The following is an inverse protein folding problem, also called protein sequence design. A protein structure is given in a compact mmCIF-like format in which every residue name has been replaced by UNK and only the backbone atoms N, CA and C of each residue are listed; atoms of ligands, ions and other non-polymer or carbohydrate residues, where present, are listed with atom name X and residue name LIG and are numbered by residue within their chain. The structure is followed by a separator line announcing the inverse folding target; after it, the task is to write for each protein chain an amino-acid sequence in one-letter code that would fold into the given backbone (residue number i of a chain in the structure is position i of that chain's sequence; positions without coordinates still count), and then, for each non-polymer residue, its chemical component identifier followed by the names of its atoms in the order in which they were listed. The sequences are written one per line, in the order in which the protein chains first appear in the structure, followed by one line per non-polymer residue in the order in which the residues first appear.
data_IF_928546065583
#
_entry.id   IF_928546065583
#
_cell.length_a   1.000
_cell.length_b   1.000
_cell.length_c   1.000
_cell.angle_alpha   90.00
_cell.angle_beta   90.00
_cell.angle_gamma   90.00
#
_symmetry.space_group_name_H-M   'P 1'
#
loop_
_entity.id
_entity.type
_entity.pdbx_description
1 polymer ?
#
# COMPACT_ATOMS: atom_id res chain seq x y z
N UNK A 1 -30.07 25.56 -26.27
CA UNK A 1 -29.94 25.20 -24.95
C UNK A 1 -30.78 23.68 -24.33
N UNK A 2 -29.74 22.91 -24.38
CA UNK A 2 -30.68 21.68 -23.43
C UNK A 2 -30.44 21.88 -21.87
N UNK A 3 -31.63 22.18 -21.28
CA UNK A 3 -31.99 22.47 -19.73
C UNK A 3 -31.13 21.35 -19.24
N UNK A 4 -30.02 20.85 -18.06
CA UNK A 4 -29.20 19.76 -17.93
C UNK A 4 -30.52 19.08 -17.39
N UNK A 5 -30.16 17.42 -17.34
CA UNK A 5 -31.33 16.73 -16.83
C UNK A 5 -30.47 16.24 -15.73
N UNK A 6 -31.27 16.48 -14.57
CA UNK A 6 -31.11 15.85 -13.15
C UNK A 6 -31.34 14.56 -12.70
N UNK A 7 -31.08 14.07 -12.06
CA UNK A 7 -31.38 12.75 -11.65
C UNK A 7 -32.61 12.76 -10.73
N UNK A 8 -32.52 13.41 -10.04
CA UNK A 8 -33.66 14.20 -8.58
C UNK A 8 -34.88 14.34 -9.57
N UNK A 9 -34.81 14.94 -10.56
CA UNK A 9 -36.01 15.14 -11.75
C UNK A 9 -37.08 13.84 -12.34
N UNK A 10 -35.75 12.92 -12.65
CA UNK A 10 -36.28 11.62 -13.23
C UNK A 10 -36.93 11.50 -11.98
N UNK A 11 -36.61 11.57 -10.85
CA UNK A 11 -37.13 10.31 -9.92
C UNK A 11 -38.64 10.88 -9.89
N UNK A 12 -38.83 12.42 -9.35
CA UNK A 12 -39.84 12.74 -8.97
C UNK A 12 -40.80 12.40 -10.11
N UNK A 13 -40.41 12.69 -11.64
CA UNK A 13 -41.01 12.22 -12.41
C UNK A 13 -41.92 10.83 -12.48
N UNK A 14 -41.13 10.37 -11.81
CA UNK A 14 -41.22 8.23 -12.20
C UNK A 14 -42.44 8.41 -10.77
N UNK A 15 -41.80 8.53 -9.51
CA UNK A 15 -43.05 9.09 -8.64
C UNK A 15 -44.20 9.65 -8.34
N UNK A 16 -44.23 10.79 -9.00
CA UNK A 16 -45.85 11.43 -9.23
C UNK A 16 -46.24 10.54 -10.59
N UNK A 17 -46.07 10.09 -11.62
CA UNK A 17 -46.47 8.96 -12.56
C UNK A 17 -46.79 7.74 -12.03
N UNK A 18 -46.46 7.56 -11.06
CA UNK A 18 -46.10 5.70 -10.78
C UNK A 18 -47.83 6.00 -9.84
N UNK A 19 -47.99 7.02 -9.47
CA UNK A 19 -49.35 7.20 -8.21
C UNK A 19 -50.56 7.44 -9.60
N UNK A 20 -50.57 7.02 -10.85
CA UNK A 20 -51.58 7.24 -11.39
C UNK A 20 -52.44 8.74 -11.87
N UNK A 21 -52.18 9.40 -11.01
CA UNK A 21 -52.70 10.62 -10.92
C UNK A 21 -52.71 11.46 -11.69
N UNK A 22 -51.57 11.56 -12.87
CA UNK A 22 -51.05 12.84 -13.69
C UNK A 22 -50.96 11.62 -15.03
N UNK A 23 -51.31 12.15 -16.14
CA UNK A 23 -50.78 12.11 -17.27
C UNK A 23 -49.46 12.62 -17.38
N UNK A 24 -48.94 12.08 -18.54
CA UNK A 24 -47.35 12.42 -19.28
C UNK A 24 -47.49 13.85 -19.86
N UNK A 25 -48.67 14.32 -20.38
CA UNK A 25 -49.04 16.03 -20.79
C UNK A 25 -49.02 16.63 -19.44
N UNK A 26 -49.99 16.38 -18.53
CA UNK A 26 -49.72 17.29 -17.25
C UNK A 26 -48.58 17.37 -16.94
N UNK A 27 -47.31 16.35 -16.20
CA UNK A 27 -46.12 16.10 -16.00
C UNK A 27 -45.22 17.38 -16.55
N UNK A 28 -45.37 17.44 -17.83
CA UNK A 28 -45.04 18.19 -19.26
C UNK A 28 -45.18 19.64 -18.37
N UNK A 29 -46.39 19.76 -18.52
CA UNK A 29 -47.12 21.48 -18.41
C UNK A 29 -46.08 21.57 -16.95
N UNK A 30 -46.55 20.59 -16.18
CA UNK A 30 -45.88 21.07 -14.49
C UNK A 30 -44.97 21.29 -14.20
N UNK A 31 -43.66 20.48 -14.94
CA UNK A 31 -42.42 20.49 -14.56
C UNK A 31 -42.04 21.87 -15.63
N UNK A 32 -42.56 22.22 -16.95
CA UNK A 32 -41.87 22.88 -17.90
C UNK A 32 -41.10 22.55 -18.63
N UNK A 33 -40.93 20.98 -19.48
CA UNK A 33 -40.81 20.26 -20.39
C UNK A 33 -41.47 19.57 -21.29
N UNK A 34 -40.40 19.29 -22.56
CA UNK A 34 -41.64 18.63 -23.72
C UNK A 34 -41.89 16.98 -23.14
N UNK A 35 -43.00 17.01 -23.43
CA UNK A 35 -43.68 15.28 -23.91
C UNK A 35 -42.65 14.44 -23.72
N UNK A 36 -42.01 14.64 -24.73
CA UNK A 36 -41.25 13.65 -24.99
C UNK A 36 -40.02 13.83 -24.51
N UNK A 37 -39.71 14.91 -23.48
CA UNK A 37 -38.41 14.54 -22.25
C UNK A 37 -39.02 14.07 -21.31
N UNK A 38 -40.40 13.70 -20.87
CA UNK A 38 -40.97 12.92 -20.20
C UNK A 38 -41.22 11.76 -19.94
N UNK A 39 -41.53 10.99 -21.80
CA UNK A 39 -41.56 9.57 -21.95
C UNK A 39 -40.00 9.13 -22.30
N UNK A 40 -38.88 10.15 -22.61
CA UNK A 40 -37.44 9.39 -22.09
C UNK A 40 -36.94 9.57 -20.54
N UNK A 41 -37.58 10.43 -19.69
CA UNK A 41 -37.36 10.05 -17.83
C UNK A 41 -38.44 9.07 -17.77
N UNK A 42 -39.73 8.68 -18.02
CA UNK A 42 -40.70 7.56 -17.56
C UNK A 42 -39.57 6.38 -18.25
N UNK A 43 -38.68 5.79 -19.03
CA UNK A 43 -38.27 4.48 -19.90
C UNK A 43 -36.94 4.43 -19.55
N UNK A 44 -36.30 5.15 -18.20
CA UNK A 44 -34.91 5.20 -17.92
C UNK A 44 -34.78 5.64 -16.83
N UNK A 45 -33.79 4.89 -15.78
CA UNK A 45 -34.17 5.24 -14.15
C UNK A 45 -33.12 6.35 -14.21
N UNK A 46 -32.02 6.41 -14.61
CA UNK A 46 -30.97 7.47 -14.83
C UNK A 46 -30.53 8.24 -16.02
N UNK A 47 -29.96 9.04 -15.66
CA UNK A 47 -29.16 10.17 -16.52
C UNK A 47 -28.12 8.81 -17.39
N UNK A 48 -27.79 8.43 -16.71
CA UNK A 48 -26.49 7.08 -16.93
C UNK A 48 -26.92 6.15 -17.75
N UNK A 49 -28.10 5.60 -17.47
CA UNK A 49 -28.62 4.58 -18.54
C UNK A 49 -29.09 5.48 -19.79
N UNK A 50 -29.80 6.39 -19.80
CA UNK A 50 -30.13 6.92 -20.88
C UNK A 50 -29.21 7.64 -21.70
N UNK A 51 -27.99 7.92 -21.40
CA UNK A 51 -26.82 8.25 -22.66
C UNK A 51 -26.19 6.61 -22.47
N UNK A 52 -26.58 5.68 -21.83
CA UNK A 52 -25.60 4.78 -22.59
C UNK A 52 -26.27 3.73 -23.30
N UNK A 53 -27.93 4.34 -23.67
CA UNK A 53 -28.75 3.39 -24.53
C UNK A 53 -28.77 4.49 -25.72
N UNK A 54 -28.38 5.58 -25.73
CA UNK A 54 -27.72 7.22 -26.76
C UNK A 54 -26.64 6.25 -27.81
N UNK A 55 -25.60 6.08 -26.60
CA UNK A 55 -24.30 4.82 -26.98
C UNK A 55 -24.09 3.94 -27.77
N UNK A 56 -25.24 2.97 -27.11
CA UNK A 56 -25.74 1.70 -28.18
C UNK A 56 -26.23 2.22 -29.38
N UNK A 57 -27.19 3.23 -28.99
CA UNK A 57 -27.69 3.47 -30.74
C UNK A 57 -27.19 3.83 -31.48
N UNK A 58 -25.83 4.30 -31.25
CA UNK A 58 -24.82 4.53 -31.79
C UNK A 58 -23.57 3.56 -32.99
N UNK A 59 -24.30 2.13 -32.28
CA UNK A 59 -23.29 1.70 -32.54
C UNK A 59 -21.99 0.64 -31.45
N UNK A 60 -22.27 1.87 -30.75
CA UNK A 60 -21.06 1.35 -28.99
C UNK A 60 -21.40 0.51 -28.08
N UNK A 61 -20.90 -0.32 -27.20
CA UNK A 61 -20.87 -0.79 -26.07
C UNK A 61 -21.10 -0.13 -25.09
N UNK A 62 -20.56 0.94 -24.91
CA UNK A 62 -20.61 1.41 -23.91
C UNK A 62 -20.01 3.20 -23.59
N UNK A 63 -20.49 4.29 -23.07
CA UNK A 63 -19.98 5.66 -23.03
C UNK A 63 -18.11 5.54 -22.96
N UNK A 64 -17.45 5.00 -23.05
CA UNK A 64 -16.19 4.55 -22.64
C UNK A 64 -15.68 4.71 -23.88
N UNK A 65 -16.18 3.59 -24.06
CA UNK A 65 -15.81 3.40 -26.33
C UNK A 65 -16.09 4.80 -26.90
N UNK A 66 -17.29 5.22 -26.77
CA UNK A 66 -17.98 6.21 -27.33
C UNK A 66 -17.31 7.55 -27.25
N UNK A 67 -16.27 7.60 -26.07
CA UNK A 67 -15.57 8.92 -25.84
C UNK A 67 -14.61 8.66 -26.37
N UNK A 68 -13.94 7.58 -26.31
CA UNK A 68 -12.65 6.98 -26.86
C UNK A 68 -12.78 7.19 -28.48
N UNK A 69 -13.70 6.88 -29.44
CA UNK A 69 -13.87 6.81 -30.63
C UNK A 69 -14.21 8.35 -30.89
N UNK A 70 -14.48 9.56 -30.35
CA UNK A 70 -14.69 10.47 -30.12
C UNK A 70 -12.98 11.37 -29.96
N UNK A 71 -12.24 10.93 -29.17
CA UNK A 71 -10.94 11.29 -29.24
C UNK A 71 -10.62 10.46 -30.20
N UNK A 72 -10.39 9.62 -30.92
CA UNK A 72 -9.84 9.39 -31.81
C UNK A 72 -10.31 9.79 -33.35
N UNK A 73 -11.24 10.28 -33.34
CA UNK A 73 -12.31 11.11 -34.82
C UNK A 73 -10.95 12.61 -34.52
N UNK A 74 -11.02 12.90 -33.32
CA UNK A 74 -10.33 14.16 -33.50
C UNK A 74 -8.61 14.49 -33.58
N UNK A 75 -7.87 13.08 -33.50
CA UNK A 75 -6.88 12.73 -34.01
C UNK A 75 -5.61 11.96 -32.53
N UNK A 76 -6.70 12.05 -31.53
CA UNK A 76 -5.75 11.57 -30.17
C UNK A 76 -5.87 10.14 -30.00
N UNK A 77 -5.42 9.89 -29.57
CA UNK A 77 -5.01 8.02 -29.24
C UNK A 77 -6.49 7.64 -27.95
N UNK A 78 -5.81 8.69 -27.38
CA UNK A 78 -7.37 8.42 -26.34
C UNK A 78 -8.25 9.36 -25.62
N UNK A 79 -8.93 9.02 -24.59
CA UNK A 79 -10.15 10.26 -24.30
C UNK A 79 -8.67 11.18 -22.79
N UNK A 80 -7.92 10.34 -22.45
CA UNK A 80 -6.94 11.15 -21.47
C UNK A 80 -6.14 12.15 -22.05
N UNK A 81 -5.43 11.72 -23.44
CA UNK A 81 -4.52 12.70 -24.25
C UNK A 81 -6.18 14.11 -24.62
N UNK A 82 -7.01 13.70 -25.49
CA UNK A 82 -7.80 14.89 -25.61
C UNK A 82 -8.29 15.39 -24.39
N UNK A 83 -8.45 14.97 -23.35
CA UNK A 83 -8.66 15.52 -22.45
C UNK A 83 -7.34 16.92 -21.40
N UNK A 84 -6.24 16.00 -21.73
CA UNK A 84 -4.95 16.91 -21.39
C UNK A 84 -4.85 17.96 -22.34
N UNK A 85 -4.94 17.69 -23.61
CA UNK A 85 -4.33 18.81 -24.84
C UNK A 85 -5.93 19.82 -24.23
N UNK A 86 -7.27 19.42 -23.94
CA UNK A 86 -8.22 20.42 -23.55
C UNK A 86 -7.98 21.52 -22.77
N UNK A 87 -7.39 20.61 -21.22
CA UNK A 87 -6.57 21.43 -20.21
C UNK A 87 -5.37 22.50 -20.89
N UNK A 88 -5.06 22.56 -21.98
CA UNK A 88 -3.78 23.02 -22.78
C UNK A 88 -4.15 24.03 -23.69
N UNK A 89 -5.30 23.74 -24.34
CA UNK A 89 -5.80 24.78 -24.71
C UNK A 89 -6.83 25.78 -23.87
N UNK A 90 -6.60 25.21 -22.77
CA UNK A 90 -7.31 26.63 -21.32
C UNK A 90 -6.17 26.78 -20.86
N UNK A 91 -4.88 27.25 -21.11
CA UNK A 91 -4.02 27.22 -20.68
C UNK A 91 -3.60 27.24 -19.24
N UNK A 92 -3.79 25.21 -19.23
CA UNK A 92 -3.25 24.90 -17.82
C UNK A 92 -2.45 23.45 -18.33
N UNK A 93 -1.17 23.36 -17.88
CA UNK A 93 -0.18 22.39 -17.83
C UNK A 93 -1.28 20.84 -17.66
N UNK A 94 -1.47 20.24 -16.88
CA UNK A 94 -2.22 19.18 -17.26
C UNK A 94 -3.87 19.56 -16.47
N UNK A 95 -4.31 18.24 -16.52
CA UNK A 95 -5.40 18.17 -16.23
C UNK A 95 -6.09 18.11 -14.92
N UNK A 96 -5.16 18.07 -13.50
CA UNK A 96 -5.24 18.27 -12.19
C UNK A 96 -5.13 19.80 -12.19
N UNK A 97 -4.50 20.49 -12.63
CA UNK A 97 -4.28 21.98 -12.37
C UNK A 97 -5.81 22.82 -13.21
N UNK A 98 -6.32 22.55 -14.18
CA UNK A 98 -7.53 23.07 -15.05
C UNK A 98 -8.61 21.94 -13.65
N UNK A 99 -8.83 21.01 -12.93
CA UNK A 99 -9.89 20.33 -12.22
C UNK A 99 -9.69 21.58 -10.89
N UNK A 100 -8.34 21.92 -10.34
CA UNK A 100 -7.79 22.58 -9.37
C UNK A 100 -8.40 23.96 -9.54
N UNK A 101 -8.20 24.50 -11.03
CA UNK A 101 -8.46 25.56 -11.53
C UNK A 101 -10.16 25.85 -11.20
N UNK A 102 -11.06 24.87 -11.64
CA UNK A 102 -12.30 24.68 -11.35
C UNK A 102 -12.92 24.73 -10.27
N UNK A 103 -12.17 24.15 -9.34
CA UNK A 103 -12.45 24.20 -7.49
C UNK A 103 -12.47 25.57 -7.01
N UNK A 104 -11.20 26.00 -7.51
CA UNK A 104 -10.97 27.63 -6.90
C UNK A 104 -12.02 28.80 -7.83
N UNK A 105 -13.21 28.16 -8.67
CA UNK A 105 -13.48 29.37 -9.24
C UNK A 105 -15.03 28.72 -8.10
N UNK A 106 -14.95 27.45 -7.75
CA UNK A 106 -16.37 27.19 -6.98
C UNK A 106 -16.08 28.01 -5.33
N UNK A 107 -15.03 28.58 -4.96
CA UNK A 107 -14.89 28.67 -3.54
C UNK A 107 -13.78 27.82 -3.22
N UNK A 108 -12.96 26.60 -3.53
CA UNK A 108 -12.41 25.97 -2.82
C UNK A 108 -10.44 26.09 -3.20
N UNK A 109 -10.28 25.81 -2.33
CA UNK A 109 -8.31 25.70 -2.61
C UNK A 109 -8.28 24.86 -3.73
N UNK A 110 -8.84 23.48 -3.78
CA UNK A 110 -8.51 22.61 -4.21
C UNK A 110 -9.24 21.80 -4.32
N UNK A 111 -9.33 20.53 -5.60
CA UNK A 111 -10.65 19.73 -5.94
C UNK A 111 -10.68 19.00 -4.73
N UNK A 112 -9.86 18.35 -3.97
CA UNK A 112 -10.42 17.80 -2.17
C UNK A 112 -11.66 18.18 -1.65
N UNK A 113 -10.80 19.63 -1.18
CA UNK A 113 -11.56 20.80 -0.63
C UNK A 113 -12.75 20.29 -1.20
N UNK A 114 -12.86 20.99 -2.24
CA UNK A 114 -14.61 20.34 -3.16
C UNK A 114 -15.22 19.60 -3.04
N UNK A 115 -14.45 18.14 -2.93
CA UNK A 115 -15.14 16.62 -2.77
C UNK A 115 -15.14 16.54 -1.29
N UNK A 116 -14.83 17.10 -0.60
CA UNK A 116 -15.29 17.15 1.16
C UNK A 116 -16.43 17.68 1.31
N UNK A 117 -16.17 19.40 0.69
CA UNK A 117 -17.37 19.81 0.70
C UNK A 117 -19.29 19.39 0.72
N UNK A 118 -18.54 18.47 -1.09
CA UNK A 118 -19.40 17.98 -1.48
C UNK A 118 -20.31 16.75 -0.60
N UNK A 119 -19.23 15.85 0.08
CA UNK A 119 -19.55 15.19 1.06
C UNK A 119 -20.70 15.43 2.11
N UNK A 120 -19.63 16.59 3.03
CA UNK A 120 -20.59 17.28 3.63
C UNK A 120 -22.06 17.90 3.33
N UNK A 121 -22.11 18.81 2.49
CA UNK A 121 -22.98 18.98 1.80
C UNK A 121 -24.22 17.61 1.51
N UNK A 122 -24.25 16.84 1.43
CA UNK A 122 -24.52 15.60 1.27
C UNK A 122 -25.40 14.49 2.64
N UNK A 123 -24.49 15.45 3.26
CA UNK A 123 -24.52 14.82 4.73
C UNK A 123 -24.09 13.51 5.22
N UNK A 124 -22.79 13.67 4.77
CA UNK A 124 -21.73 12.42 5.30
C UNK A 124 -20.38 13.27 5.56
N UNK A 125 -20.08 12.16 6.72
CA UNK A 125 -18.72 13.09 7.54
C UNK A 125 -17.78 13.05 6.99
N UNK A 126 -17.71 12.26 5.72
CA UNK A 126 -16.25 11.88 4.85
C UNK A 126 -16.39 11.09 3.69
N UNK A 127 -15.59 11.86 2.51
CA UNK A 127 -15.70 11.54 1.25
C UNK A 127 -16.03 9.77 1.11
N UNK A 128 -15.45 9.14 1.94
CA UNK A 128 -15.19 7.39 1.94
C UNK A 128 -17.02 7.18 2.28
N UNK A 129 -17.29 7.93 3.47
CA UNK A 129 -18.51 7.27 3.52
C UNK A 129 -19.28 7.74 2.80
N UNK A 130 -19.58 9.12 1.81
CA UNK A 130 -20.43 9.51 0.38
C UNK A 130 -20.11 8.72 -0.35
N UNK A 131 -18.71 8.00 -0.64
CA UNK A 131 -18.41 7.19 -2.06
C UNK A 131 -18.81 5.84 -1.84
N UNK A 132 -18.96 5.56 -0.52
CA UNK A 132 -19.33 4.03 0.06
C UNK A 132 -21.06 4.12 -0.43
N UNK A 133 -21.28 5.53 0.28
CA UNK A 133 -22.71 5.48 -0.10
C UNK A 133 -23.75 5.85 -1.18
N UNK A 134 -22.89 5.93 -2.35
CA UNK A 134 -22.82 6.41 -3.38
C UNK A 134 -23.07 4.61 -4.30
N UNK A 135 -22.19 3.80 -3.72
CA UNK A 135 -22.26 2.30 -4.34
C UNK A 135 -22.80 1.67 -3.77
N UNK A 136 -23.49 1.56 -2.15
CA UNK A 136 -24.56 1.19 -2.06
C UNK A 136 -25.56 1.42 -2.67
N UNK A 137 -25.89 2.69 -3.19
CA UNK A 137 -26.71 2.89 -4.04
C UNK A 137 -26.96 2.24 -5.36
N UNK A 138 -26.04 1.63 -5.73
CA UNK A 138 -25.60 0.83 -7.41
C UNK A 138 -25.73 -0.52 -6.97
N UNK A 139 -26.02 -0.97 -5.80
CA UNK A 139 -26.30 -2.01 -5.29
C UNK A 139 -25.41 -3.01 -4.98
N UNK A 140 -23.73 -2.54 -4.68
CA UNK A 140 -22.93 -3.12 -4.38
C UNK A 140 -22.63 -2.98 -2.57
N UNK A 141 -22.41 -3.67 -1.74
CA UNK A 141 -22.30 -3.72 -0.23
C UNK A 141 -21.00 -2.63 -0.03
N UNK A 142 -19.76 -2.68 -0.71
CA UNK A 142 -18.96 -2.10 -0.74
C UNK A 142 -18.41 -1.50 -2.05
N UNK A 143 -16.97 -0.02 -1.67
CA UNK A 143 -16.69 0.01 -2.65
C UNK A 143 -15.48 -1.21 -3.67
N UNK A 144 -14.80 -1.60 -2.15
CA UNK A 144 -13.81 -3.36 -2.82
C UNK A 144 -15.24 -3.80 -3.90
N UNK A 145 -16.31 -4.33 -3.22
CA UNK A 145 -16.49 -5.02 -4.32
C UNK A 145 -17.62 -4.30 -5.90
N UNK A 146 -17.65 -3.28 -5.64
CA UNK A 146 -17.86 -2.54 -7.08
C UNK A 146 -16.46 -2.33 -7.70
N UNK A 147 -15.58 -2.43 -7.12
CA UNK A 147 -14.27 -2.17 -7.73
C UNK A 147 -13.92 -3.50 -8.45
N UNK A 148 -14.17 -4.64 -7.69
CA UNK A 148 -14.29 -6.40 -8.19
C UNK A 148 -15.06 -6.82 -9.26
N UNK A 149 -16.22 -5.67 -9.16
CA UNK A 149 -17.38 -5.83 -10.48
C UNK A 149 -16.62 -5.15 -11.82
N UNK A 150 -16.17 -3.65 -11.60
CA UNK A 150 -15.74 -3.05 -12.82
C UNK A 150 -14.17 -3.74 -13.33
N UNK A 151 -14.05 -4.15 -12.09
CA UNK A 151 -12.23 -5.16 -12.95
C UNK A 151 -13.31 -6.23 -13.46
N UNK A 152 -14.38 -7.17 -13.54
CA UNK A 152 -14.98 -8.01 -14.05
C UNK A 152 -15.70 -7.87 -15.45
N UNK A 153 -16.27 -6.48 -15.28
CA UNK A 153 -17.35 -5.69 -16.74
C UNK A 153 -15.58 -5.75 -17.53
N UNK A 154 -14.15 -5.42 -17.23
CA UNK A 154 -13.50 -5.26 -18.36
C UNK A 154 -12.45 -6.45 -18.32
N UNK A 155 -12.81 -7.86 -18.00
CA UNK A 155 -12.82 -8.71 -18.14
C UNK A 155 -11.47 -9.69 -17.42
N UNK A 156 -11.60 -8.78 -16.59
CA UNK A 156 -10.39 -9.71 -15.60
C UNK A 156 -11.20 -10.62 -14.25
N UNK A 157 -10.51 -11.28 -13.29
CA UNK A 157 -11.66 -11.71 -12.27
C UNK A 157 -11.42 -11.03 -11.06
N UNK A 158 -10.42 -10.59 -11.21
CA UNK A 158 -10.14 -9.66 -9.62
C UNK A 158 -9.46 -8.43 -10.03
N UNK A 159 -9.19 -7.18 -8.76
CA UNK A 159 -9.04 -5.88 -9.33
C UNK A 159 -7.42 -6.42 -8.96
N UNK A 160 -6.79 -7.13 -8.49
CA UNK A 160 -5.07 -7.10 -8.96
C UNK A 160 -4.53 -7.92 -10.03
N UNK A 161 -5.49 -8.55 -10.74
CA UNK A 161 -5.17 -9.03 -12.28
C UNK A 161 -5.31 -7.55 -13.05
N UNK A 162 -6.87 -6.82 -12.70
CA UNK A 162 -6.61 -5.57 -13.44
C UNK A 162 -5.64 -4.64 -13.02
N UNK A 163 -4.81 -4.72 -12.02
CA UNK A 163 -4.01 -3.45 -11.60
C UNK A 163 -2.88 -4.04 -12.34
N UNK A 164 -2.20 -5.67 -12.69
CA UNK A 164 -1.38 -6.07 -12.77
C UNK A 164 -0.93 -6.08 -14.21
N UNK A 165 -2.77 -5.87 -15.29
CA UNK A 165 -2.45 -5.60 -16.55
C UNK A 165 -2.41 -4.15 -16.58
N UNK A 166 -3.02 -2.94 -16.23
CA UNK A 166 -2.60 -1.76 -16.23
C UNK A 166 -0.70 -1.41 -16.36
N UNK A 167 -0.21 -2.31 -15.11
CA UNK A 167 1.32 -2.08 -15.21
C UNK A 167 1.87 -2.63 -16.04
N UNK A 168 1.47 -3.82 -16.88
CA UNK A 168 1.88 -4.84 -17.96
C UNK A 168 1.87 -3.71 -19.77
N UNK A 169 0.84 -2.92 -19.35
CA UNK A 169 0.08 -2.11 -20.34
C UNK A 169 1.08 -1.04 -20.46
N UNK A 170 1.46 -0.39 -19.29
CA UNK A 170 2.38 0.56 -19.10
C UNK A 170 4.26 0.11 -19.45
N UNK A 171 4.22 -1.10 -19.79
CA UNK A 171 5.76 -1.60 -19.83
C UNK A 171 6.28 -2.54 -18.62
N UNK A 172 5.46 -2.95 -17.68
CA UNK A 172 6.07 -3.40 -16.14
C UNK A 172 5.58 -4.63 -16.12
N UNK A 173 6.50 -5.61 -15.91
CA UNK A 173 6.16 -6.75 -15.63
C UNK A 173 5.43 -7.01 -14.36
N UNK A 174 5.55 -6.00 -13.10
CA UNK A 174 4.58 -6.45 -11.64
C UNK A 174 4.23 -4.63 -11.49
N UNK A 175 2.68 -5.06 -10.60
CA UNK A 175 2.60 -3.44 -9.93
C UNK A 175 3.84 -2.74 -9.01
N UNK A 176 4.86 -3.64 -8.69
CA UNK A 176 5.85 -3.10 -8.03
C UNK A 176 7.01 -2.98 -8.88
N UNK A 177 7.03 -3.18 -9.77
CA UNK A 177 7.89 -2.72 -10.87
C UNK A 177 7.39 -1.04 -11.45
N UNK A 178 6.39 -1.25 -11.59
CA UNK A 178 5.25 0.41 -11.54
C UNK A 178 5.66 0.78 -10.57
N UNK A 179 5.37 0.46 -9.61
CA UNK A 179 5.09 1.39 -8.63
C UNK A 179 7.04 2.23 -8.31
N UNK A 180 7.66 1.49 -8.28
CA UNK A 180 9.37 1.74 -8.15
C UNK A 180 9.88 2.65 -9.52
N UNK A 181 8.99 2.38 -10.55
CA UNK A 181 9.17 2.88 -11.80
C UNK A 181 8.77 4.55 -11.33
N UNK A 182 6.89 4.51 -10.93
CA UNK A 182 6.97 5.71 -10.43
C UNK A 182 7.69 6.43 -9.27
N UNK A 183 8.48 5.70 -7.80
CA UNK A 183 9.45 6.12 -7.62
C UNK A 183 10.49 6.81 -7.85
N UNK A 184 11.18 6.37 -8.82
CA UNK A 184 12.46 6.69 -9.53
C UNK A 184 12.12 7.66 -10.69
N UNK A 185 10.56 8.22 -11.25
CA UNK A 185 10.38 8.74 -12.05
C UNK A 185 10.35 10.21 -11.12
N UNK A 186 9.99 10.65 -9.70
CA UNK A 186 9.76 11.52 -8.85
C UNK A 186 10.72 11.79 -8.04
N UNK A 187 12.33 11.05 -8.82
CA UNK A 187 13.43 11.37 -8.09
C UNK A 187 13.99 10.02 -6.80
N UNK A 188 13.63 9.21 -6.55
CA UNK A 188 13.55 8.11 -5.28
C UNK A 188 14.04 7.18 -5.99
N UNK A 189 15.35 6.66 -5.46
CA UNK A 189 15.67 5.37 -5.59
C UNK A 189 14.62 4.04 -4.96
N UNK A 190 14.01 4.21 -4.53
CA UNK A 190 12.57 3.05 -3.69
C UNK A 190 11.32 3.92 -3.58
N UNK A 191 10.25 2.79 -3.83
CA UNK A 191 8.79 3.12 -3.25
C UNK A 191 8.92 3.78 -1.79
N UNK A 192 9.83 2.84 -0.56
CA UNK A 192 10.26 3.44 0.69
C UNK A 192 10.54 4.56 0.26
N UNK A 193 11.91 5.41 0.10
CA UNK A 193 11.99 6.52 0.04
C UNK A 193 11.05 7.92 -0.47
N UNK A 194 10.34 7.54 -1.49
CA UNK A 194 9.14 8.42 -2.05
C UNK A 194 8.54 8.30 -1.14
N UNK A 195 7.54 7.21 -0.45
CA UNK A 195 6.96 7.37 0.85
C UNK A 195 7.43 7.85 1.86
N UNK A 196 8.49 7.90 2.33
CA UNK A 196 9.21 9.01 3.19
C UNK A 196 9.26 10.49 2.93
N UNK A 197 9.23 10.25 1.86
CA UNK A 197 9.04 12.25 1.67
C UNK A 197 7.40 12.35 1.92
N UNK A 198 6.72 11.53 1.02
CA UNK A 198 5.17 11.86 0.98
C UNK A 198 5.14 12.51 2.56
N UNK A 199 5.61 11.67 3.48
CA UNK A 199 5.42 11.74 4.75
C UNK A 199 6.23 12.94 5.39
N UNK A 200 6.92 13.41 5.03
CA UNK A 200 7.67 14.80 5.53
C UNK A 200 7.06 16.23 4.21
N UNK A 201 6.46 15.45 3.49
CA UNK A 201 5.69 17.23 2.87
C UNK A 201 4.76 17.08 3.46
N UNK A 202 4.15 16.00 4.49
CA UNK A 202 2.89 16.74 4.99
C UNK A 202 3.08 16.63 6.67
N UNK A 203 4.96 17.11 6.86
CA UNK A 203 4.86 17.58 7.84
C UNK A 203 5.49 16.44 9.42
N UNK A 204 5.97 14.90 8.58
CA UNK A 204 6.40 13.85 9.19
C UNK A 204 7.28 14.14 8.88
N UNK A 205 8.05 13.17 10.04
CA UNK A 205 9.66 12.94 10.04
C UNK A 205 9.72 11.29 8.77
N UNK A 206 8.60 10.28 9.48
CA UNK A 206 8.63 9.08 8.79
C UNK A 206 7.26 9.35 8.36
N UNK A 207 7.47 7.79 8.00
CA UNK A 207 5.29 7.15 7.83
C UNK A 207 5.02 6.29 8.99
N UNK A 208 5.86 6.38 10.22
CA UNK A 208 5.25 5.53 11.06
C UNK A 208 4.85 7.01 12.15
N UNK A 209 5.09 8.05 11.85
CA UNK A 209 4.79 9.11 12.66
C UNK A 209 2.95 9.66 11.73
N UNK A 210 3.16 9.42 10.81
CA UNK A 210 2.38 10.14 10.06
C UNK A 210 0.76 8.63 10.02
N UNK A 211 1.47 7.83 9.96
CA UNK A 211 0.54 6.48 10.47
C UNK A 211 -0.19 6.47 11.61
N UNK A 212 0.53 6.75 12.76
CA UNK A 212 0.13 7.73 14.17
C UNK A 212 -0.38 8.56 13.90
N UNK A 213 -0.45 9.21 13.32
CA UNK A 213 -1.16 10.64 13.53
C UNK A 213 -2.85 10.36 12.67
N UNK A 214 -2.67 9.80 11.54
CA UNK A 214 -3.81 8.88 11.09
C UNK A 214 -4.67 8.31 11.94
N UNK A 215 -4.10 7.73 12.91
CA UNK A 215 -4.81 6.81 13.93
C UNK A 215 -5.61 7.37 14.78
N UNK A 216 -4.94 8.48 15.70
CA UNK A 216 -4.81 9.93 16.38
C UNK A 216 -6.49 10.10 15.94
N UNK A 217 -6.45 10.92 14.56
CA UNK A 217 -7.12 11.49 13.97
C UNK A 217 -8.37 11.07 14.11
N UNK A 218 -8.15 9.55 13.79
CA UNK A 218 -9.70 8.65 14.11
C UNK A 218 -10.11 8.23 15.50
N UNK A 219 -9.49 9.14 16.24
CA UNK A 219 -9.79 8.82 17.79
C UNK A 219 -8.89 7.52 18.66
N UNK A 220 -8.16 7.24 17.87
CA UNK A 220 -7.27 6.01 18.52
C UNK A 220 -5.52 6.31 18.95
N UNK A 221 -4.99 6.08 20.12
CA UNK A 221 -3.87 6.20 21.04
C UNK A 221 -2.87 6.29 20.12
N UNK A 222 -2.69 4.41 19.25
CA UNK A 222 -1.85 4.41 18.35
C UNK A 222 -2.41 3.93 17.04
N UNK A 223 -1.46 3.21 15.84
CA UNK A 223 -1.80 2.50 14.93
C UNK A 223 -2.73 0.98 14.70
N UNK A 224 -1.85 0.38 16.35
CA UNK A 224 -2.35 -1.33 16.59
C UNK A 224 -3.31 -0.60 16.99
N UNK A 225 -4.13 -0.09 17.74
CA UNK A 225 -5.38 0.17 18.07
C UNK A 225 -6.56 0.26 17.31
N UNK A 226 -6.08 1.27 15.93
CA UNK A 226 -6.49 1.48 15.12
C UNK A 226 -6.83 0.43 13.95
N UNK A 227 -5.96 -0.97 13.95
CA UNK A 227 -6.16 -1.75 12.83
C UNK A 227 -7.11 -2.71 13.80
N UNK A 228 -6.93 -2.43 15.35
CA UNK A 228 -7.47 -3.69 16.32
C UNK A 228 -9.08 -3.31 15.62
N UNK A 229 -9.48 -1.76 15.48
CA UNK A 229 -10.94 -1.55 15.57
C UNK A 229 -11.07 -1.74 14.23
N UNK A 230 -10.48 -1.87 12.93
CA UNK A 230 -10.75 -1.93 11.92
C UNK A 230 -11.28 -3.68 11.38
N UNK A 231 -9.92 -4.27 12.81
CA UNK A 231 -10.25 -5.90 12.31
C UNK A 231 -11.59 -6.21 13.35
N UNK A 232 -12.24 -5.64 14.43
CA UNK A 232 -13.64 -5.71 15.24
C UNK A 232 -14.66 -5.23 14.00
N UNK A 233 -14.59 -4.66 13.07
CA UNK A 233 -15.41 -3.91 12.28
C UNK A 233 -15.81 -5.13 11.05
N UNK A 234 -14.90 -5.82 10.92
CA UNK A 234 -14.68 -7.27 9.86
C UNK A 234 -15.32 -8.18 10.80
N UNK A 235 -14.87 -8.18 11.98
CA UNK A 235 -16.04 -9.52 13.12
C UNK A 235 -15.10 -10.42 13.60
N UNK A 236 -13.62 -9.47 13.40
CA UNK A 236 -12.28 -10.34 14.46
C UNK A 236 -12.11 -9.51 15.70
N UNK A 237 -11.81 -9.92 16.77
CA UNK A 237 -11.48 -9.84 17.92
C UNK A 237 -10.23 -8.64 17.93
N UNK A 238 -9.64 -9.17 17.37
CA UNK A 238 -8.08 -8.77 17.18
C UNK A 238 -7.45 -8.57 15.91
N UNK A 239 -6.04 -7.78 15.16
CA UNK A 239 -5.82 -7.65 14.26
C UNK A 239 -5.15 -9.05 13.93
N UNK A 240 -4.45 -9.97 15.26
CA UNK A 240 -3.64 -11.49 14.80
C UNK A 240 -4.76 -12.42 14.28
N UNK A 241 -5.97 -12.21 14.88
CA UNK A 241 -7.04 -13.39 14.31
C UNK A 241 -7.60 -12.78 12.84
N UNK A 242 -7.34 -11.86 12.91
CA UNK A 242 -8.03 -11.29 11.04
C UNK A 242 -6.55 -11.59 10.18
N UNK A 243 -5.78 -11.16 10.52
CA UNK A 243 -4.30 -11.99 9.68
C UNK A 243 -4.72 -13.68 9.86
N UNK A 244 -4.26 -14.44 10.69
CA UNK A 244 -4.78 -15.43 10.50
C UNK A 244 -6.28 -16.08 9.42
N UNK A 245 -6.89 -15.46 9.74
CA UNK A 245 -8.58 -15.77 8.75
C UNK A 245 -7.85 -15.32 7.47
N UNK A 246 -7.42 -14.52 7.23
CA UNK A 246 -6.90 -14.10 5.87
C UNK A 246 -5.73 -15.28 5.69
N UNK A 247 -4.81 -15.68 6.23
CA UNK A 247 -4.05 -16.63 5.48
C UNK A 247 -4.82 -18.15 5.29
N UNK A 248 -5.66 -18.39 6.38
CA UNK A 248 -6.57 -19.88 6.27
C UNK A 248 -7.45 -19.62 4.91
N UNK A 249 -8.15 -18.82 4.72
CA UNK A 249 -8.84 -18.03 3.49
C UNK A 249 -7.72 -18.40 1.96
N UNK A 250 -6.54 -17.86 2.23
CA UNK A 250 -5.87 -18.49 0.97
C UNK A 250 -5.02 -19.65 1.44
N UNK A 251 -5.37 -20.39 1.86
CA UNK A 251 -5.36 -22.15 1.70
C UNK A 251 -4.03 -21.89 2.99
N UNK A 252 -3.29 -21.14 3.84
CA UNK A 252 -2.08 -21.52 4.61
C UNK A 252 -2.18 -22.03 6.08
N UNK A 253 -1.79 -22.62 6.64
CA UNK A 253 -1.78 -23.01 8.03
C UNK A 253 -1.65 -21.72 9.08
N UNK A 254 -1.10 -20.70 8.65
CA UNK A 254 -0.05 -20.04 9.47
C UNK A 254 -0.03 -18.74 8.92
N UNK A 255 -0.06 -17.43 9.80
CA UNK A 255 0.15 -16.12 8.79
C UNK A 255 1.83 -16.12 8.09
N UNK A 256 2.66 -16.78 9.07
CA UNK A 256 4.03 -17.09 8.84
C UNK A 256 4.44 -17.79 7.62
N UNK A 257 3.65 -18.77 7.53
CA UNK A 257 3.25 -19.67 5.67
C UNK A 257 2.96 -18.64 4.65
N UNK A 258 2.13 -18.21 5.32
CA UNK A 258 1.12 -16.80 4.02
C UNK A 258 2.52 -16.00 3.31
N UNK A 259 3.17 -15.74 4.52
CA UNK A 259 4.04 -14.41 4.19
C UNK A 259 5.13 -14.99 3.66
N UNK A 260 5.73 -16.00 3.88
CA UNK A 260 7.00 -16.60 3.10
C UNK A 260 6.29 -16.78 1.39
N UNK A 261 5.29 -17.46 1.64
CA UNK A 261 4.70 -17.56 0.20
C UNK A 261 4.48 -16.16 -1.07
N UNK A 262 4.13 -14.66 0.19
CA UNK A 262 4.13 -13.66 -0.51
C UNK A 262 5.29 -13.11 -0.55
N UNK A 263 6.68 -13.62 -0.29
CA UNK A 263 7.79 -12.98 -0.31
C UNK A 263 8.23 -14.28 -1.59
N UNK A 264 7.64 -15.12 -1.66
CA UNK A 264 8.48 -16.16 -2.92
C UNK A 264 7.74 -14.97 -4.73
N UNK A 265 6.46 -15.22 -4.13
CA UNK A 265 5.67 -14.51 -5.31
C UNK A 265 6.35 -13.36 -5.52
N UNK A 266 7.17 -12.22 -4.99
CA UNK A 266 7.58 -11.07 -4.81
C UNK A 266 9.14 -11.54 -5.25
N UNK A 267 9.73 -12.26 -4.99
CA UNK A 267 11.45 -12.54 -5.70
C UNK A 267 11.82 -12.09 -4.36
N UNK A 268 11.65 -12.27 -3.14
CA UNK A 268 12.01 -11.67 -1.80
C UNK A 268 12.05 -12.55 -0.55
N UNK A 269 11.91 -14.15 -1.66
CA UNK A 269 12.05 -15.30 -0.04
C UNK A 269 13.39 -15.02 0.85
N UNK A 270 14.90 -14.95 0.35
CA UNK A 270 15.79 -14.83 0.65
C UNK A 270 15.73 -14.36 1.94
N UNK A 271 15.59 -12.90 1.59
CA UNK A 271 15.45 -11.40 2.45
C UNK A 271 14.70 -11.78 3.41
N UNK A 272 13.47 -12.18 3.45
CA UNK A 272 12.58 -12.87 4.25
C UNK A 272 13.14 -14.01 5.07
N UNK A 273 13.89 -15.27 4.76
CA UNK A 273 14.26 -16.31 5.48
C UNK A 273 15.50 -15.54 6.42
N UNK A 274 16.36 -14.70 5.95
CA UNK A 274 17.25 -13.93 6.54
C UNK A 274 16.83 -13.09 7.54
N UNK A 275 15.93 -12.49 7.61
CA UNK A 275 15.55 -11.42 8.59
C UNK A 275 14.48 -12.10 9.53
N UNK A 276 14.18 -13.26 9.38
CA UNK A 276 13.27 -14.42 10.34
C UNK A 276 14.88 -15.05 10.95
N UNK A 277 15.41 -15.31 10.58
CA UNK A 277 16.71 -15.77 11.27
C UNK A 277 17.51 -14.99 12.22
N UNK A 278 17.49 -13.68 11.92
CA UNK A 278 18.38 -12.64 12.32
C UNK A 278 17.53 -12.17 13.62
N UNK A 279 16.13 -11.92 13.70
CA UNK A 279 14.74 -12.31 14.82
C UNK A 279 15.09 -13.16 15.56
N UNK A 280 15.11 -14.42 15.18
CA UNK A 280 15.74 -15.76 16.14
C UNK A 280 16.74 -15.73 16.67
N UNK A 281 17.57 -15.11 16.05
CA UNK A 281 19.04 -15.26 16.93
C UNK A 281 18.96 -14.12 17.83
N UNK A 282 18.80 -12.84 17.75
CA UNK A 282 18.30 -11.82 19.04
C UNK A 282 17.26 -12.54 19.94
N UNK A 283 16.39 -13.01 19.63
CA UNK A 283 15.50 -13.57 20.74
C UNK A 283 16.11 -14.75 21.32
N UNK A 284 16.89 -15.52 20.67
CA UNK A 284 17.17 -16.60 21.67
C UNK A 284 18.40 -16.19 22.36
N UNK A 285 19.57 -15.09 22.20
CA UNK A 285 20.15 -14.54 22.37
C UNK A 285 19.73 -13.19 23.47
N UNK A 286 19.13 -12.51 23.25
CA UNK A 286 18.58 -11.89 25.23
C UNK A 286 17.85 -12.94 26.10
N UNK A 287 16.89 -13.90 25.99
CA UNK A 287 16.58 -14.85 26.41
C UNK A 287 17.83 -15.86 27.44
N UNK A 288 18.52 -15.77 27.13
CA UNK A 288 19.93 -16.76 26.89
C UNK A 288 20.43 -16.03 28.07
N UNK A 289 20.70 -14.64 27.86
CA UNK A 289 22.15 -13.59 28.44
C UNK A 289 20.89 -12.83 29.26
N UNK A 290 19.54 -12.23 29.34
CA UNK A 290 19.51 -11.29 29.22
C UNK A 290 18.64 -11.90 30.74
N UNK A 291 18.49 -11.26 31.99
CA UNK A 291 17.31 -11.11 33.41
C UNK A 291 16.02 -10.71 33.04
N UNK A 292 15.79 -10.02 32.48
CA UNK A 292 14.46 -9.33 32.07
C UNK A 292 13.55 -9.92 31.07
N UNK A 293 12.38 -10.77 31.91
CA UNK A 293 11.48 -11.43 30.97
C UNK A 293 11.32 -10.95 29.85
N UNK A 294 11.18 -9.49 29.43
CA UNK A 294 10.54 -9.24 28.42
C UNK A 294 11.55 -8.70 27.75
N UNK A 295 11.46 -8.88 26.42
CA UNK A 295 12.42 -9.02 25.44
C UNK A 295 11.99 -7.56 24.10
N UNK A 296 12.38 -6.30 24.15
CA UNK A 296 11.69 -4.74 23.70
C UNK A 296 12.14 -6.12 21.76
N UNK A 297 11.57 -5.00 20.81
CA UNK A 297 11.82 -4.66 19.55
C UNK A 297 13.41 -4.01 19.37
N UNK A 298 13.89 -5.31 18.18
CA UNK A 298 15.35 -4.94 17.16
C UNK A 298 15.69 -3.46 17.51
N UNK A 299 14.61 -2.55 17.19
CA UNK A 299 14.57 -1.27 17.13
C UNK A 299 15.13 -0.60 17.98
N UNK A 300 14.97 -0.60 19.31
CA UNK A 300 14.94 -0.10 20.86
C UNK A 300 16.55 -0.56 20.95
N UNK A 301 17.38 -1.80 20.23
CA UNK A 301 18.94 -2.07 20.35
C UNK A 301 19.24 -1.11 18.97
N UNK A 302 18.75 -0.33 18.20
CA UNK A 302 19.38 0.46 17.35
C UNK A 302 19.72 -0.41 15.73
N UNK A 303 18.78 -1.27 16.15
CA UNK A 303 19.28 -2.72 15.14
C UNK A 303 18.09 -2.55 13.61
N UNK A 304 18.96 -2.28 12.71
CA UNK A 304 18.25 -2.02 11.53
C UNK A 304 18.57 -3.17 10.27
N UNK A 305 17.56 -4.34 10.41
CA UNK A 305 17.46 -5.47 9.63
C UNK A 305 17.86 -5.52 8.08
N UNK A 306 17.26 -4.22 7.57
CA UNK A 306 17.57 -4.10 6.35
C UNK A 306 18.87 -3.69 5.94
N UNK A 307 19.32 -2.95 6.57
CA UNK A 307 20.84 -2.34 6.38
C UNK A 307 21.48 -3.58 7.06
N UNK A 308 21.71 -4.86 7.30
CA UNK A 308 22.24 -6.42 7.87
C UNK A 308 22.36 -6.66 6.68
N UNK A 309 21.15 -7.51 5.76
CA UNK A 309 21.09 -8.05 4.93
C UNK A 309 21.53 -7.55 4.03
N UNK A 310 21.21 -6.25 3.45
CA UNK A 310 22.03 -5.45 2.44
C UNK A 310 23.29 -5.78 2.55
N UNK A 311 24.02 -5.87 3.36
CA UNK A 311 25.44 -6.03 3.69
C UNK A 311 25.82 -7.43 4.23
N UNK A 312 25.52 -8.37 3.87
CA UNK A 312 25.17 -9.68 3.70
C UNK A 312 24.76 -10.42 2.46
N UNK A 313 25.00 -9.17 1.43
CA UNK A 313 24.65 -9.77 -0.27
C UNK A 313 26.21 -10.10 -0.78
N UNK A 314 26.43 -10.80 -1.82
CA UNK A 314 25.66 -11.57 -1.94
C UNK A 314 25.66 -13.21 -1.63
N UNK A 315 23.82 -13.47 -1.54
CA UNK A 315 23.71 -14.36 -0.59
C UNK A 315 24.30 -16.10 -1.84
N UNK A 316 24.82 -16.80 -0.44
CA UNK A 316 24.82 -17.94 -1.25
C UNK A 316 23.63 -19.00 -1.79
N UNK A 317 23.95 -19.12 -3.11
CA UNK A 317 23.04 -20.03 -3.87
C UNK A 317 21.94 -20.98 -3.31
N UNK A 318 22.55 -21.61 -1.82
CA UNK A 318 21.79 -22.34 -1.44
C UNK A 318 21.63 -21.88 0.47
N UNK A 319 20.78 -20.56 0.53
CA UNK A 319 20.97 -20.10 1.78
C UNK A 319 20.25 -20.87 2.82
N UNK A 320 19.79 -21.85 2.81
CA UNK A 320 19.54 -23.13 3.58
C UNK A 320 20.72 -23.98 4.17
N UNK A 321 21.78 -23.97 3.43
CA UNK A 321 22.77 -24.62 3.79
C UNK A 321 23.95 -24.17 4.65
N UNK A 322 23.90 -22.84 4.76
CA UNK A 322 24.40 -21.63 5.57
C UNK A 322 23.75 -21.43 6.37
N UNK A 323 24.33 -20.57 7.41
CA UNK A 323 23.92 -19.91 8.64
C UNK A 323 24.42 -18.58 9.40
N UNK A 324 23.82 -17.79 10.00
CA UNK A 324 24.52 -16.47 9.89
C UNK A 324 25.56 -16.47 11.38
N UNK A 325 26.81 -17.15 11.21
CA UNK A 325 27.92 -16.53 12.50
C UNK A 325 28.02 -15.17 12.67
N UNK A 326 28.36 -15.23 14.11
CA UNK A 326 28.87 -13.95 14.64
C UNK A 326 30.84 -14.41 14.36
N UNK A 327 31.17 -13.33 14.12
CA UNK A 327 32.96 -13.60 13.81
C UNK A 327 33.15 -13.29 15.50
N UNK A 328 33.15 -12.55 15.88
CA UNK A 328 32.72 -12.67 17.64
C UNK A 328 32.04 -12.99 18.36
N UNK A 329 32.00 -14.57 18.84
CA UNK A 329 30.72 -14.84 19.69
C UNK A 329 30.49 -14.13 20.51
N UNK A 330 28.90 -14.29 20.73
CA UNK A 330 27.90 -13.84 21.60
C UNK A 330 27.85 -13.50 22.97
N UNK A 331 29.01 -14.54 23.40
CA UNK A 331 29.23 -14.92 24.81
C UNK A 331 30.06 -13.55 25.12
N UNK A 332 30.54 -13.04 24.71
CA UNK A 332 31.65 -11.92 24.97
C UNK A 332 31.59 -10.70 24.58
N UNK A 333 30.14 -10.55 24.51
CA UNK A 333 29.36 -9.06 24.72
C UNK A 333 28.80 -9.04 26.37
N UNK A 334 28.63 -7.66 26.78
CA UNK A 334 27.92 -7.51 27.39
C UNK A 334 26.12 -7.72 26.54
N UNK A 335 24.95 -8.63 26.70
CA UNK A 335 23.74 -8.36 26.51
C UNK A 335 22.86 -7.83 27.00
N UNK A 336 23.34 -6.99 28.41
CA UNK A 336 22.07 -6.58 28.92
C UNK A 336 22.55 -5.24 28.85
N UNK A 337 23.39 -4.46 28.02
CA UNK A 337 23.99 -3.28 27.30
C UNK A 337 23.51 -3.12 25.98
N UNK A 338 23.00 -2.11 25.81
CA UNK A 338 22.04 -2.21 24.25
C UNK A 338 23.15 -1.48 23.41
N UNK A 339 23.87 -1.17 23.55
CA UNK A 339 24.89 -0.67 22.88
C UNK A 339 26.17 -1.86 22.61
N UNK A 340 26.27 -3.00 23.48
CA UNK A 340 27.15 -4.15 23.29
C UNK A 340 26.28 -5.13 22.28
N UNK A 341 24.97 -4.78 22.69
CA UNK A 341 23.93 -5.66 21.70
C UNK A 341 24.29 -5.55 19.88
N UNK A 342 24.60 -3.97 20.03
CA UNK A 342 24.59 -2.74 18.46
C UNK A 342 25.16 -3.48 17.85
N UNK A 343 26.47 -3.49 18.91
CA UNK A 343 27.98 -3.95 18.27
C UNK A 343 28.19 -5.90 17.76
N UNK A 344 27.52 -6.35 18.62
CA UNK A 344 27.52 -7.86 18.52
C UNK A 344 26.22 -8.19 16.85
N UNK A 345 25.30 -7.54 16.79
CA UNK A 345 24.62 -7.27 15.59
C UNK A 345 25.35 -6.60 14.52
N UNK A 346 26.18 -6.13 13.99
CA UNK A 346 26.55 -5.16 13.65
C UNK A 346 27.09 -5.86 12.38
N UNK A 347 26.63 -5.51 11.18
CA UNK A 347 26.72 -5.74 10.14
C UNK A 347 28.36 -6.95 9.67
N UNK A 348 29.41 -5.51 10.45
CA UNK A 348 30.83 -6.26 10.19
C UNK A 348 30.95 -6.84 10.60
N UNK A 349 30.22 -8.00 11.94
CA UNK A 349 30.51 -9.12 12.97
C UNK A 349 29.66 -10.09 12.61
N UNK A 350 28.98 -10.10 11.46
CA UNK A 350 27.92 -11.17 10.97
C UNK A 350 28.50 -12.05 9.57
N UNK A 351 28.41 -12.98 9.24
CA UNK A 351 29.08 -13.46 8.09
C UNK A 351 28.05 -14.48 8.06
N UNK A 352 28.36 -15.50 6.53
CA UNK A 352 27.88 -16.47 6.30
C UNK A 352 28.91 -17.89 6.58
N UNK A 353 28.21 -18.59 7.08
CA UNK A 353 29.06 -19.91 7.34
C UNK A 353 28.13 -20.97 7.25
N UNK A 354 29.00 -22.31 7.10
CA UNK A 354 28.25 -23.27 6.42
C UNK A 354 27.95 -23.86 7.77
N UNK A 355 26.28 -23.84 8.01
CA UNK A 355 25.48 -24.83 9.40
C UNK A 355 26.65 -25.90 9.79
N UNK A 356 26.93 -26.75 9.40
CA UNK A 356 27.54 -27.68 9.89
C UNK A 356 28.87 -27.85 10.61
N UNK A 357 30.07 -26.31 9.78
CA UNK A 357 30.79 -25.62 10.55
C UNK A 357 30.41 -24.65 11.60
N UNK A 358 29.05 -24.05 11.32
CA UNK A 358 28.94 -22.90 12.26
C UNK A 358 28.30 -23.78 14.02
N UNK A 359 28.01 -24.68 13.59
CA UNK A 359 27.33 -26.16 14.65
C UNK A 359 29.02 -26.55 15.46
N UNK A 360 29.67 -26.77 14.78
CA UNK A 360 31.10 -27.03 15.45
C UNK A 360 31.67 -26.11 15.77
N UNK A 361 31.61 -25.38 15.34
CA UNK A 361 32.51 -23.90 16.05
C UNK A 361 31.56 -23.14 17.59
N UNK A 362 30.49 -23.11 17.28
CA UNK A 362 29.68 -23.15 18.63
C UNK A 362 29.96 -21.68 18.88
N UNK A 363 30.05 -21.25 20.28
CA UNK A 363 30.22 -20.19 21.01
C UNK A 363 32.03 -19.97 20.64
N UNK A 364 33.09 -20.56 20.28
CA UNK A 364 34.22 -20.89 19.92
C UNK A 364 34.90 -19.71 19.12
N UNK A 365 36.09 -19.19 19.58
CA UNK A 365 36.70 -18.06 18.74
C UNK A 365 38.18 -19.16 17.85
N UNK A 366 37.67 -19.01 16.57
CA UNK A 366 38.51 -19.80 15.93
C UNK A 366 40.09 -18.93 15.20
N UNK A 367 40.87 -19.97 15.62
CA UNK A 367 42.36 -18.85 14.60
C UNK A 367 42.28 -18.40 13.83
N UNK A 368 41.79 -19.30 12.51
CA UNK A 368 41.50 -18.73 11.40
C UNK A 368 40.28 -17.71 11.05
N UNK A 369 39.91 -17.34 11.77
CA UNK A 369 38.06 -15.98 12.16
C UNK A 369 39.37 -14.62 12.71
N UNK A 370 40.25 -14.97 13.44
CA UNK A 370 41.21 -13.62 13.68
C UNK A 370 41.28 -12.61 13.04
N UNK A 371 41.67 -13.12 11.29
CA UNK A 371 42.22 -12.67 10.24
C UNK A 371 41.02 -11.17 9.99
N UNK A 372 39.97 -11.97 10.26
CA UNK A 372 38.60 -11.17 9.53
C UNK A 372 38.44 -10.64 10.84
N UNK A 373 38.31 -10.70 12.07
CA UNK A 373 37.98 -10.12 13.19
C UNK A 373 38.73 -8.75 13.46
N UNK A 374 40.23 -8.72 13.01
CA UNK A 374 41.32 -7.68 12.89
C UNK A 374 40.95 -6.70 11.72
N UNK A 375 39.75 -6.96 10.99
CA UNK A 375 39.22 -5.67 10.02
C UNK A 375 38.07 -5.50 10.47
N UNK A 376 37.43 -6.43 11.52
CA UNK A 376 36.55 -5.29 12.45
C UNK A 376 36.72 -4.32 12.81
N UNK A 377 36.09 -2.75 13.02
CA UNK A 377 36.77 -1.86 13.79
C UNK A 377 36.07 -1.61 15.68
N UNK A 378 37.68 -1.25 15.68
CA UNK A 378 37.84 -1.62 17.18
C UNK A 378 36.66 -1.35 18.04
N UNK A 379 36.10 0.46 17.89
CA UNK A 379 34.84 0.67 18.38
C UNK A 379 33.83 -0.34 18.47
N UNK A 380 34.03 -1.63 17.74
CA UNK A 380 32.72 -2.54 17.31
C UNK A 380 32.90 -3.73 18.72
N UNK A 381 34.31 -3.70 18.99
CA UNK A 381 34.91 -4.71 20.38
C UNK A 381 33.80 -5.12 21.24
N UNK A 382 34.08 -6.11 21.78
CA UNK A 382 33.40 -5.65 23.58
C UNK A 382 34.34 -5.04 24.31
N UNK A 383 33.27 -4.33 25.23
CA UNK A 383 33.46 -3.37 26.45
C UNK A 383 34.82 -4.57 27.41
N UNK A 384 34.44 -5.79 27.42
CA UNK A 384 35.47 -6.66 28.04
C UNK A 384 37.00 -6.85 27.51
N UNK A 385 37.32 -6.25 26.71
CA UNK A 385 38.63 -6.20 26.40
C UNK A 385 39.20 -7.88 25.73
N UNK A 386 39.05 -8.61 26.05
CA UNK A 386 38.93 -10.25 25.68
C UNK A 386 39.11 -10.00 24.40
N UNK A 387 38.97 -9.49 23.35
CA UNK A 387 39.34 -9.87 21.67
C UNK A 387 40.95 -9.09 21.89
N UNK A 388 41.41 -8.42 22.34
CA UNK A 388 42.42 -7.54 22.90
C UNK A 388 43.73 -8.57 24.22
N UNK A 389 43.28 -9.25 24.52
CA UNK A 389 43.59 -9.78 24.90
C UNK A 389 44.18 -11.22 24.62
N UNK A 390 43.10 -11.88 24.00
CA UNK A 390 43.29 -13.30 22.83
C UNK A 390 44.69 -12.80 21.71
N UNK A 391 44.66 -11.04 21.17
CA UNK A 391 45.32 -11.39 20.35
C UNK A 391 46.98 -10.57 20.57
N UNK A 392 46.66 -10.48 22.15
CA UNK A 392 47.93 -10.44 22.35
C UNK A 392 49.09 -11.69 22.81
N UNK A 393 48.09 -12.38 23.35
CA UNK A 393 47.89 -13.95 23.65
C UNK A 393 48.79 -14.31 22.42
N UNK A 394 48.30 -14.88 21.42
CA UNK A 394 48.72 -15.09 19.94
C UNK A 394 49.74 -14.33 19.31
N UNK A 395 50.31 -13.57 19.70
CA UNK A 395 51.20 -12.70 19.19
C UNK A 395 52.37 -12.83 20.41
N UNK A 396 52.21 -13.88 21.40
CA UNK A 396 53.12 -14.25 22.40
C UNK A 396 53.73 -15.58 22.26
N UNK A 397 53.01 -15.78 21.71
CA UNK A 397 53.44 -17.52 21.09
C UNK A 397 53.80 -18.03 19.74
#
# INVERSE_FOLDING_TARGET
MAKKIADELITQIREKYATGEYSKRQLAREIGISHGTVQVYLKYDSRAEYENHLVKRRGFENRTEYLTHLAKEKGFESTYEYQKHLAKEKGFENINEYLTHLAKEKGFENINEYQKHLAEKNGFESVIEYLTHLVKGRGFESTYEYQKHLAKEKGFENINEYRKHLAEKNGFGSINEYQKHLAEKNGFGSINEYQKHLAKEKGFENINEYQKHLAEKNGFENRTEYLTHLAKEKGFENINEYQKHLAEKNGFSSINEYRKHLAEKAGTLEQFIIKNRLRRSLHSALIKYTKQGKIPSASRYGLNYEAIIESLKPFPENVKDYDLDHLIPLDFFDLEDNEEIKKAFNPSNLRWLIRKENQEKSNNLREQDLEEILKIPKELYPNSGIIQQIFEEVKAT
#
